data_IF_358893342762
#
_entry.id   IF_358893342762
#
_cell.length_a   1.000
_cell.length_b   1.000
_cell.length_c   1.000
_cell.angle_alpha   90.00
_cell.angle_beta   90.00
_cell.angle_gamma   90.00
#
_symmetry.space_group_name_H-M   'P 1'
#
loop_
_entity.id
_entity.type
_entity.pdbx_description
1 polymer ?
#
# COMPACT_ATOMS: atom_id res chain seq x y z
N UNK A 1 36.58 70.04 -33.15
CA UNK A 1 35.69 68.46 -33.91
C UNK A 1 36.05 67.51 -33.03
N UNK A 2 35.05 67.26 -32.58
CA UNK A 2 34.80 65.98 -31.10
C UNK A 2 33.74 64.72 -32.27
N UNK A 3 34.90 63.38 -32.13
CA UNK A 3 34.27 62.19 -32.47
C UNK A 3 32.93 61.64 -31.67
N UNK A 4 32.17 61.56 -32.35
CA UNK A 4 31.32 60.92 -31.08
C UNK A 4 31.30 59.48 -31.20
N UNK A 5 31.09 58.85 -30.30
CA UNK A 5 31.23 56.97 -30.56
C UNK A 5 30.21 56.28 -29.97
N UNK A 6 29.28 55.64 -30.77
CA UNK A 6 28.57 55.13 -31.06
C UNK A 6 28.25 53.74 -30.62
N UNK A 7 27.72 53.58 -29.20
CA UNK A 7 27.68 52.07 -28.87
C UNK A 7 26.46 51.94 -28.94
N UNK A 8 27.10 50.69 -29.35
CA UNK A 8 26.43 49.03 -29.74
C UNK A 8 25.86 48.47 -28.87
N UNK A 9 24.76 48.21 -28.69
CA UNK A 9 24.04 47.47 -27.96
C UNK A 9 23.81 46.21 -28.76
N UNK A 10 24.48 45.21 -27.69
CA UNK A 10 24.03 43.37 -28.39
C UNK A 10 22.91 43.08 -27.30
N UNK A 11 21.57 42.81 -27.97
CA UNK A 11 20.80 41.56 -27.07
C UNK A 11 20.89 40.85 -26.76
N UNK A 12 21.07 40.40 -25.37
CA UNK A 12 21.26 39.26 -24.25
C UNK A 12 20.03 38.80 -24.78
N UNK A 13 20.12 37.04 -25.27
CA UNK A 13 19.04 36.29 -25.55
C UNK A 13 19.04 35.02 -24.07
N UNK A 14 18.03 35.75 -23.36
CA UNK A 14 17.71 34.72 -22.21
C UNK A 14 17.83 32.91 -22.75
N UNK A 15 18.48 32.53 -23.05
CA UNK A 15 17.59 31.16 -22.80
C UNK A 15 17.34 30.41 -22.06
N UNK A 16 15.69 30.36 -21.85
CA UNK A 16 14.90 29.57 -20.83
C UNK A 16 15.52 28.09 -20.96
N UNK A 17 16.26 27.57 -20.09
CA UNK A 17 16.58 25.82 -19.70
C UNK A 17 14.63 25.31 -19.54
N UNK A 18 13.81 25.15 -20.43
CA UNK A 18 13.11 24.11 -20.08
C UNK A 18 13.22 23.02 -19.57
N UNK A 19 13.13 23.12 -18.46
CA UNK A 19 13.12 21.53 -17.46
C UNK A 19 12.00 20.57 -18.26
N UNK A 20 12.26 19.99 -19.08
CA UNK A 20 11.21 18.54 -19.29
C UNK A 20 11.57 17.05 -18.53
N UNK A 21 10.73 17.79 -17.84
CA UNK A 21 10.60 16.35 -16.25
C UNK A 21 9.10 16.29 -15.91
N UNK A 22 8.02 16.44 -17.27
CA UNK A 22 6.95 15.97 -16.76
C UNK A 22 6.36 14.43 -17.30
N UNK A 23 6.72 13.36 -16.19
CA UNK A 23 6.72 11.92 -16.52
C UNK A 23 4.86 11.35 -17.26
N UNK A 24 3.92 12.46 -17.55
CA UNK A 24 2.36 12.42 -18.34
C UNK A 24 1.89 11.35 -17.50
N UNK A 25 2.26 11.38 -15.80
CA UNK A 25 0.90 11.03 -14.87
C UNK A 25 0.45 12.05 -14.22
N UNK A 26 -1.39 12.10 -14.96
CA UNK A 26 -2.02 13.24 -14.61
C UNK A 26 -2.23 12.87 -12.67
N UNK A 27 -2.01 14.12 -12.51
CA UNK A 27 -1.74 14.62 -11.33
C UNK A 27 -3.42 14.37 -10.11
N UNK A 28 -3.07 13.99 -9.26
CA UNK A 28 -4.67 14.16 -8.22
C UNK A 28 -5.58 15.48 -8.33
N UNK A 29 -7.27 15.46 -8.97
CA UNK A 29 -7.42 16.51 -8.76
C UNK A 29 -8.04 17.24 -7.67
N UNK A 30 -8.51 18.48 -7.56
CA UNK A 30 -9.24 18.68 -6.27
C UNK A 30 -10.42 17.92 -6.15
N UNK A 31 -11.16 17.32 -6.67
CA UNK A 31 -12.47 16.83 -6.66
C UNK A 31 -12.12 15.05 -6.78
N UNK A 32 -10.86 14.73 -7.14
CA UNK A 32 -10.59 13.25 -6.68
C UNK A 32 -9.90 13.47 -5.47
N UNK A 33 -9.39 14.64 -4.62
CA UNK A 33 -9.11 14.63 -3.82
C UNK A 33 -10.44 14.63 -2.10
N UNK A 34 -11.30 15.35 -2.82
CA UNK A 34 -12.65 15.37 -1.81
C UNK A 34 -13.37 14.41 -1.93
N UNK A 35 -13.43 12.95 -3.00
CA UNK A 35 -13.99 11.97 -3.10
C UNK A 35 -13.04 11.43 -2.40
N UNK A 36 -11.80 11.24 -2.14
CA UNK A 36 -11.07 10.38 -1.27
C UNK A 36 -11.53 10.80 0.71
N UNK A 37 -11.89 11.82 0.47
CA UNK A 37 -12.10 12.72 1.74
C UNK A 37 -13.48 11.67 2.19
N UNK A 38 -14.48 12.37 1.71
CA UNK A 38 -16.00 11.41 2.11
C UNK A 38 -15.47 10.01 2.24
N UNK A 39 -14.88 9.51 1.23
CA UNK A 39 -14.67 8.02 1.70
C UNK A 39 -13.98 7.15 2.63
N UNK A 40 -13.07 8.03 3.42
CA UNK A 40 -12.48 8.01 4.46
C UNK A 40 -13.26 8.59 5.87
N UNK A 41 -13.71 9.77 5.52
CA UNK A 41 -15.06 10.73 6.61
C UNK A 41 -16.33 9.41 6.91
N UNK A 42 -16.50 8.47 5.70
CA UNK A 42 -17.89 8.26 5.72
C UNK A 42 -17.77 7.27 7.11
N UNK A 43 -19.37 7.61 7.53
CA UNK A 43 -19.48 7.10 8.14
C UNK A 43 -20.06 5.50 8.49
N UNK A 44 -20.09 4.96 7.57
CA UNK A 44 -20.14 3.24 7.56
C UNK A 44 -18.51 2.80 7.67
N UNK A 45 -18.13 3.32 7.81
CA UNK A 45 -16.58 2.61 8.59
C UNK A 45 -16.57 2.95 9.76
N UNK A 46 -16.09 1.52 10.72
CA UNK A 46 -16.40 1.20 11.98
C UNK A 46 -15.94 2.00 12.60
N UNK A 47 -15.74 2.28 13.97
CA UNK A 47 -14.92 3.69 14.87
C UNK A 47 -14.22 3.11 14.90
N UNK A 48 -13.97 1.87 15.76
CA UNK A 48 -12.46 1.16 15.77
C UNK A 48 -11.36 1.39 14.75
N UNK A 49 -12.04 1.41 13.12
CA UNK A 49 -11.34 1.89 12.15
C UNK A 49 -11.12 3.23 12.08
N UNK A 50 -11.72 4.05 12.41
CA UNK A 50 -11.51 5.32 12.26
C UNK A 50 -10.69 5.91 13.11
N UNK A 51 -10.48 5.49 14.33
CA UNK A 51 -9.44 5.33 15.66
C UNK A 51 -8.32 5.47 15.27
N UNK A 52 -8.33 4.52 13.67
CA UNK A 52 -6.66 4.03 13.50
C UNK A 52 -6.02 4.79 12.87
N UNK A 53 -6.94 5.92 11.94
CA UNK A 53 -6.58 6.73 10.97
C UNK A 53 -4.96 7.81 11.23
N UNK A 54 -5.11 7.95 12.86
CA UNK A 54 -3.86 8.74 13.27
C UNK A 54 -2.70 7.96 13.22
N UNK A 55 -2.71 6.81 12.57
CA UNK A 55 -1.66 5.99 12.32
C UNK A 55 -1.29 5.41 10.90
N UNK A 56 -2.41 5.23 10.41
CA UNK A 56 -2.20 4.87 9.20
C UNK A 56 -2.53 6.04 7.82
N UNK A 57 -2.80 7.24 8.45
CA UNK A 57 -2.91 8.42 7.23
C UNK A 57 -3.56 8.04 6.19
N UNK A 58 -4.78 7.51 6.11
CA UNK A 58 -5.13 6.39 4.71
C UNK A 58 -5.30 7.90 3.81
N UNK A 59 -5.50 9.45 3.74
CA UNK A 59 -5.43 10.20 2.54
C UNK A 59 -4.18 10.25 1.91
N UNK A 60 -3.04 10.94 2.74
CA UNK A 60 -1.81 10.58 2.27
C UNK A 60 -1.01 9.57 1.59
N UNK A 61 -1.54 8.27 2.39
CA UNK A 61 -1.04 6.75 1.94
C UNK A 61 -1.71 6.66 0.25
N UNK A 62 -2.72 6.85 0.68
CA UNK A 62 -3.59 6.48 -0.68
C UNK A 62 -3.19 7.67 -1.78
N UNK A 63 -3.16 8.65 -1.94
CA UNK A 63 -2.62 9.91 -2.74
C UNK A 63 -1.42 9.56 -3.24
N UNK A 64 -0.43 9.44 -1.73
CA UNK A 64 1.13 9.05 -2.39
C UNK A 64 1.55 7.43 -3.38
N UNK A 65 0.56 6.80 -3.43
CA UNK A 65 0.08 5.72 -4.02
C UNK A 65 -0.41 6.14 -5.38
N UNK A 66 -0.96 7.69 -5.41
CA UNK A 66 -1.54 7.47 -6.67
C UNK A 66 -2.82 6.95 -7.25
N UNK A 67 -3.41 6.89 -6.28
CA UNK A 67 -5.18 5.80 -6.28
C UNK A 67 -5.94 7.06 -6.98
N UNK A 68 -6.17 7.13 -7.85
CA UNK A 68 -7.50 7.26 -8.64
C UNK A 68 -9.18 6.86 -8.77
N UNK A 69 -9.94 7.27 -8.74
CA UNK A 69 -11.68 6.81 -8.25
C UNK A 69 -11.81 5.43 -9.82
N UNK A 70 -10.87 5.78 -11.15
CA UNK A 70 -11.47 5.00 -12.26
C UNK A 70 -10.36 3.90 -12.67
N UNK A 71 -9.78 3.56 -11.47
CA UNK A 71 -8.46 2.59 -11.33
C UNK A 71 -9.01 0.94 -11.06
N UNK A 72 -8.55 0.09 -11.70
CA UNK A 72 -8.98 -1.18 -11.33
C UNK A 72 -7.84 -1.56 -10.14
N UNK A 73 -7.98 -1.28 -8.98
CA UNK A 73 -7.31 -1.33 -7.69
C UNK A 73 -7.34 -2.99 -6.78
N UNK A 74 -6.44 -3.60 -6.92
CA UNK A 74 -6.24 -4.86 -5.81
C UNK A 74 -5.73 -4.60 -4.65
N UNK A 75 -6.43 -5.01 -3.47
CA UNK A 75 -5.71 -5.03 -2.21
C UNK A 75 -5.61 -6.67 -2.18
N UNK A 76 -4.33 -6.82 -1.57
CA UNK A 76 -3.75 -8.26 -0.97
C UNK A 76 -3.79 -8.59 0.40
N UNK A 77 -4.37 -9.47 0.38
CA UNK A 77 -4.68 -9.46 2.18
C UNK A 77 -5.35 -8.74 3.13
N UNK A 78 -6.53 -8.35 2.64
CA UNK A 78 -7.14 -7.01 3.23
C UNK A 78 -7.42 -7.30 4.50
N UNK A 79 -7.69 -8.89 4.97
CA UNK A 79 -7.65 -8.84 6.98
C UNK A 79 -9.19 -8.15 6.85
N UNK A 80 -9.81 -7.97 8.18
CA UNK A 80 -10.81 -7.73 8.26
C UNK A 80 -11.48 -6.34 7.36
N UNK A 81 -11.23 -5.46 6.66
CA UNK A 81 -11.09 -4.67 5.63
C UNK A 81 -11.17 -3.61 6.15
N UNK A 82 -10.03 -3.14 6.55
CA UNK A 82 -9.94 -1.60 6.82
C UNK A 82 -9.89 -0.68 5.54
N UNK A 83 -8.41 -0.80 4.74
CA UNK A 83 -8.77 -0.31 3.34
C UNK A 83 -9.84 -0.58 2.47
N UNK A 84 -10.51 -1.52 2.51
CA UNK A 84 -11.73 -2.03 1.60
C UNK A 84 -12.96 -1.08 1.98
N UNK A 85 -12.92 -0.50 3.67
CA UNK A 85 -14.11 0.26 4.01
C UNK A 85 -13.91 1.95 3.25
N UNK A 86 -12.75 2.07 2.79
CA UNK A 86 -12.21 2.96 1.74
C UNK A 86 -12.30 3.26 0.31
N UNK A 87 -11.45 2.43 -0.05
CA UNK A 87 -11.07 2.12 -1.48
C UNK A 87 -12.69 1.32 -2.05
N UNK A 88 -13.24 0.31 -1.27
CA UNK A 88 -14.55 -0.14 -2.40
C UNK A 88 -15.47 1.16 -2.65
N UNK A 89 -15.88 1.99 -1.63
CA UNK A 89 -16.83 3.43 -2.19
C UNK A 89 -16.12 3.93 -2.98
N UNK A 90 -14.98 4.82 -2.67
CA UNK A 90 -14.20 5.49 -3.70
C UNK A 90 -13.97 4.92 -5.09
N UNK A 91 -13.85 3.82 -5.37
CA UNK A 91 -13.67 3.07 -6.40
C UNK A 91 -14.74 2.85 -7.47
N UNK A 92 -16.41 2.53 -6.61
CA UNK A 92 -17.43 2.26 -6.74
C UNK A 92 -18.13 2.65 -7.81
N UNK A 93 -17.74 4.16 -8.38
CA UNK A 93 -18.83 4.76 -9.74
C UNK A 93 -17.94 4.33 -11.03
N UNK A 94 -16.67 4.56 -11.09
CA UNK A 94 -16.01 4.21 -12.31
C UNK A 94 -14.49 3.27 -12.56
N UNK A 95 -14.08 3.38 -11.34
CA UNK A 95 -13.26 2.06 -10.98
C UNK A 95 -13.41 0.70 -10.51
N UNK A 96 -12.63 0.10 -10.16
CA UNK A 96 -12.82 -1.22 -9.29
C UNK A 96 -11.65 -2.02 -7.92
N UNK A 97 -12.32 -2.26 -7.21
CA UNK A 97 -11.96 -2.60 -6.30
C UNK A 97 -12.15 -4.24 -6.01
N UNK A 98 -10.72 -4.85 -5.95
CA UNK A 98 -10.24 -6.53 -5.84
C UNK A 98 -9.81 -6.74 -4.49
N UNK A 99 -10.19 -7.25 -3.54
CA UNK A 99 -10.20 -7.69 -2.47
C UNK A 99 -9.15 -9.12 -2.80
N UNK A 100 -7.96 -9.59 -2.81
CA UNK A 100 -7.75 -10.66 -3.73
C UNK A 100 -6.85 -11.58 -2.18
N UNK A 101 -8.03 -12.47 -1.64
CA UNK A 101 -8.04 -12.78 -0.79
C UNK A 101 -7.22 -14.79 -0.54
N UNK A 102 -6.33 -14.61 0.38
CA UNK A 102 -5.91 -16.53 0.21
C UNK A 102 -6.71 -17.88 0.05
N UNK A 103 -6.55 -18.23 -1.12
CA UNK A 103 -7.39 -19.60 -0.81
C UNK A 103 -7.39 -20.55 -0.33
N UNK A 104 -8.03 -21.16 0.89
CA UNK A 104 -8.07 -22.15 2.15
C UNK A 104 -7.57 -23.01 1.46
N UNK A 105 -7.97 -23.25 0.56
CA UNK A 105 -7.56 -24.91 -0.20
C UNK A 105 -6.46 -25.24 -0.13
N UNK A 106 -5.62 -24.07 -0.60
CA UNK A 106 -4.46 -24.44 -0.46
C UNK A 106 -3.44 -24.30 0.55
N UNK A 107 -4.08 -24.48 1.82
CA UNK A 107 -3.17 -24.39 3.10
C UNK A 107 -3.47 -25.98 3.59
N UNK A 108 -1.99 -25.90 4.53
CA UNK A 108 -1.43 -27.25 4.45
C UNK A 108 -2.47 -27.26 6.21
N UNK A 109 -2.62 -26.81 6.88
CA UNK A 109 -3.36 -27.35 8.38
C UNK A 109 -4.68 -26.80 8.12
N UNK A 110 -5.35 -27.78 9.56
CA UNK A 110 -6.90 -27.19 9.25
C UNK A 110 -7.13 -25.89 10.45
N UNK A 111 -5.78 -25.59 10.94
CA UNK A 111 -6.44 -23.74 11.87
C UNK A 111 -6.35 -23.32 10.44
N UNK A 112 -5.12 -22.94 9.72
CA UNK A 112 -5.05 -22.14 8.54
C UNK A 112 -6.19 -21.89 7.73
N UNK A 113 -6.50 -23.33 7.02
CA UNK A 113 -8.14 -23.24 6.31
C UNK A 113 -9.47 -22.63 6.91
N UNK A 114 -9.35 -23.23 8.02
CA UNK A 114 -10.16 -22.16 9.32
C UNK A 114 -10.40 -20.95 9.42
N UNK A 115 -9.01 -20.32 9.45
CA UNK A 115 -8.78 -18.75 9.63
C UNK A 115 -8.91 -18.67 8.27
N UNK A 116 -8.39 -18.58 7.11
CA UNK A 116 -9.03 -17.90 5.90
C UNK A 116 -10.32 -18.30 5.28
N UNK A 117 -11.07 -19.37 5.62
CA UNK A 117 -12.39 -19.63 5.26
C UNK A 117 -13.12 -18.23 6.13
N UNK A 118 -13.26 -18.32 7.31
CA UNK A 118 -13.44 -17.16 8.34
C UNK A 118 -13.25 -15.72 7.77
N UNK A 119 -11.69 -15.48 7.43
CA UNK A 119 -12.23 -14.64 7.07
C UNK A 119 -12.70 -13.94 5.59
N UNK A 120 -12.50 -14.71 5.02
CA UNK A 120 -13.14 -14.46 3.44
C UNK A 120 -14.82 -14.42 3.94
N UNK A 121 -15.23 -15.00 4.84
CA UNK A 121 -17.43 -15.24 4.85
C UNK A 121 -17.15 -14.01 5.68
N UNK A 122 -16.27 -13.34 6.53
CA UNK A 122 -16.66 -12.28 7.31
C UNK A 122 -16.55 -10.81 6.28
N UNK A 123 -15.19 -10.69 5.46
CA UNK A 123 -15.39 -10.11 3.98
C UNK A 123 -16.51 -10.02 3.13
N UNK A 124 -17.13 -11.06 2.89
CA UNK A 124 -18.17 -10.96 2.13
C UNK A 124 -19.82 -10.54 2.65
N UNK A 125 -19.65 -11.19 3.95
CA UNK A 125 -20.81 -10.31 4.72
C UNK A 125 -20.62 -8.79 4.78
N UNK A 126 -19.55 -8.55 4.81
CA UNK A 126 -18.82 -6.78 5.33
C UNK A 126 -19.74 -6.26 3.84
N UNK A 127 -19.54 -6.92 2.81
CA UNK A 127 -19.77 -6.57 1.33
C UNK A 127 -21.27 -6.54 0.61
N UNK A 128 -21.61 -7.44 1.06
CA UNK A 128 -22.79 -7.92 0.92
C UNK A 128 -24.01 -7.50 2.11
N UNK A 129 -23.32 -6.78 3.44
CA UNK A 129 -24.14 -5.93 4.24
C UNK A 129 -24.87 -4.55 3.76
N UNK A 130 -24.03 -4.14 2.87
CA UNK A 130 -24.21 -3.03 2.24
C UNK A 130 -23.64 -2.76 0.90
N UNK A 131 -24.80 -3.23 -0.10
CA UNK A 131 -24.17 -2.87 -1.50
C UNK A 131 -24.55 -1.73 -1.68
N UNK A 132 -24.87 -0.94 -1.49
CA UNK A 132 -25.23 0.35 -1.89
C UNK A 132 -23.69 1.14 -1.79
N UNK A 133 -22.65 0.46 -0.93
CA UNK A 133 -21.67 1.54 -0.78
C UNK A 133 -20.41 -0.12 -1.60
N UNK A 134 -20.35 -1.31 -1.15
CA UNK A 134 -19.34 -2.41 -1.44
C UNK A 134 -20.00 -3.02 -2.93
N UNK A 135 -21.23 -2.61 -3.68
CA UNK A 135 -21.91 -3.66 -4.95
C UNK A 135 -20.97 -3.34 -5.74
N UNK A 136 -19.35 -2.87 -5.73
CA UNK A 136 -18.81 -3.23 -6.95
C UNK A 136 -17.39 -3.95 -6.72
N UNK A 137 -17.56 -4.29 -5.13
CA UNK A 137 -16.43 -4.95 -4.89
C UNK A 137 -16.24 -6.22 -5.07
N UNK A 138 -15.22 -7.20 -5.40
CA UNK A 138 -14.92 -8.28 -5.60
C UNK A 138 -13.90 -8.93 -4.63
N UNK A 139 -14.23 -10.37 -4.59
CA UNK A 139 -13.38 -10.77 -3.50
C UNK A 139 -12.72 -12.09 -4.58
N UNK A 140 -11.61 -12.32 -4.59
CA UNK A 140 -10.71 -13.39 -5.59
C UNK A 140 -9.84 -13.82 -4.89
N UNK A 141 -9.66 -15.05 -4.90
CA UNK A 141 -9.31 -16.02 -3.98
C UNK A 141 -7.78 -16.31 -4.61
N UNK A 142 -6.65 -16.66 -3.92
CA UNK A 142 -4.81 -17.12 -5.00
C UNK A 142 -4.49 -17.72 -4.32
N UNK A 143 -3.47 -18.87 -4.49
CA UNK A 143 -3.00 -19.44 -3.91
C UNK A 143 -1.43 -19.05 -3.57
N UNK A 144 -0.55 -18.87 -2.73
CA UNK A 144 0.05 -17.94 -1.70
C UNK A 144 1.67 -18.85 -2.59
N UNK A 145 1.76 -20.20 -2.91
CA UNK A 145 2.83 -20.66 -3.66
C UNK A 145 2.81 -20.50 -4.93
N UNK A 146 1.88 -20.50 -6.02
CA UNK A 146 1.64 -19.93 -6.53
C UNK A 146 0.41 -18.84 -7.58
N UNK A 147 0.72 -17.73 -6.92
CA UNK A 147 -0.79 -16.48 -7.06
C UNK A 147 -1.10 -16.28 -8.39
N UNK A 148 -1.92 -16.20 -8.54
CA UNK A 148 -2.70 -15.71 -9.37
C UNK A 148 -3.54 -14.66 -9.13
N UNK A 149 -3.54 -13.72 -9.80
CA UNK A 149 -4.12 -11.98 -9.21
C UNK A 149 -4.89 -11.82 -10.14
N UNK A 150 -5.08 -12.01 -11.15
CA UNK A 150 -6.16 -11.75 -12.37
C UNK A 150 -5.50 -12.03 -13.88
N UNK A 151 -5.78 -11.10 -14.77
CA UNK A 151 -5.17 -11.50 -16.24
C UNK A 151 -4.04 -10.83 -16.10
N UNK A 152 -3.01 -10.55 -16.94
CA UNK A 152 -1.88 -10.16 -17.40
C UNK A 152 -2.36 -8.47 -17.55
N UNK A 153 -1.78 -7.51 -17.12
CA UNK A 153 -2.35 -6.06 -17.39
C UNK A 153 -3.02 -5.74 -16.73
N UNK A 154 -4.38 -6.47 -16.03
CA UNK A 154 -5.70 -6.32 -15.85
C UNK A 154 -5.81 -5.37 -14.55
N UNK A 155 -4.82 -4.69 -14.06
CA UNK A 155 -4.72 -4.17 -12.82
C UNK A 155 -4.03 -2.74 -13.04
N UNK A 156 -4.31 -1.71 -12.72
CA UNK A 156 -3.99 0.18 -12.35
C UNK A 156 -2.86 -0.06 -10.97
N UNK A 157 -3.50 -0.67 -10.10
CA UNK A 157 -2.65 -0.36 -8.76
C UNK A 157 -3.03 -1.69 -7.91
N UNK A 158 -1.94 -1.89 -7.31
CA UNK A 158 -1.81 -3.25 -6.56
C UNK A 158 -1.04 -2.56 -5.23
N UNK A 159 -1.70 -3.17 -4.44
CA UNK A 159 -1.62 -2.51 -2.68
C UNK A 159 -1.78 -3.83 -1.62
N UNK A 160 -0.81 -3.44 -0.78
CA UNK A 160 -0.33 -4.43 0.46
C UNK A 160 0.17 -3.53 1.62
N UNK A 161 -0.58 -3.99 2.72
CA UNK A 161 -0.13 -3.17 3.75
C UNK A 161 0.05 -4.50 4.53
N UNK A 162 1.38 -4.72 5.26
CA UNK A 162 1.90 -5.52 6.01
C UNK A 162 1.62 -6.71 6.21
N UNK A 163 1.99 -7.40 4.74
CA UNK A 163 1.78 -8.45 4.35
C UNK A 163 3.29 -9.36 3.78
N UNK A 164 4.44 -8.50 3.68
CA UNK A 164 5.72 -8.82 3.12
C UNK A 164 6.26 -9.64 3.95
N UNK A 165 6.57 -9.30 5.63
CA UNK A 165 7.06 -9.97 6.78
C UNK A 165 6.48 -11.53 6.54
N UNK A 166 5.09 -12.05 6.27
CA UNK A 166 4.41 -13.19 6.23
C UNK A 166 5.18 -14.28 5.06
N UNK A 167 5.06 -13.35 3.97
CA UNK A 167 5.55 -13.80 2.51
C UNK A 167 6.96 -14.42 2.82
N UNK A 168 7.97 -13.46 3.52
CA UNK A 168 9.25 -13.93 3.41
C UNK A 168 9.23 -14.73 4.71
N UNK A 169 8.45 -15.23 5.74
CA UNK A 169 8.40 -16.05 6.38
C UNK A 169 8.28 -17.34 6.04
N UNK A 170 7.22 -17.45 5.01
CA UNK A 170 6.95 -18.67 4.24
C UNK A 170 7.32 -19.00 3.26
N UNK A 171 8.49 -18.61 3.03
CA UNK A 171 9.35 -18.21 1.20
C UNK A 171 8.35 -17.63 0.00
N UNK A 172 7.17 -17.01 -0.06
CA UNK A 172 6.91 -17.23 -1.13
C UNK A 172 6.93 -15.68 -1.15
N UNK A 173 7.98 -14.75 -0.99
CA UNK A 173 7.77 -12.99 -1.15
C UNK A 173 8.22 -13.26 -3.07
N UNK A 174 8.83 -13.73 -3.27
CA UNK A 174 9.08 -13.86 -5.18
C UNK A 174 8.47 -14.34 -6.02
N UNK A 175 7.44 -15.04 -5.32
CA UNK A 175 6.41 -15.51 -6.03
C UNK A 175 5.43 -14.69 -6.21
N UNK A 176 4.97 -13.64 -4.89
CA UNK A 176 3.94 -12.79 -4.50
C UNK A 176 4.48 -11.44 -5.49
N UNK A 177 5.72 -11.33 -5.35
CA UNK A 177 6.41 -9.83 -6.08
C UNK A 177 6.19 -10.35 -7.32
N UNK A 178 6.49 -11.33 -8.02
CA UNK A 178 6.05 -11.54 -9.90
C UNK A 178 4.85 -11.42 -10.56
N UNK A 179 3.79 -11.83 -9.45
CA UNK A 179 2.50 -12.06 -9.27
C UNK A 179 1.79 -10.49 -9.86
N UNK A 180 2.11 -9.45 -8.55
CA UNK A 180 2.15 -7.95 -8.95
C UNK A 180 2.70 -7.67 -10.29
N UNK A 181 3.69 -8.24 -10.59
CA UNK A 181 4.15 -7.45 -11.77
C UNK A 181 3.45 -8.19 -12.97
N UNK A 182 2.81 -9.02 -12.65
CA UNK A 182 2.79 -9.93 -13.92
C UNK A 182 1.00 -9.32 -14.30
N UNK A 183 -0.13 -9.16 -12.88
CA UNK A 183 -1.20 -8.36 -13.13
C UNK A 183 -1.15 -6.95 -13.31
N UNK A 184 -0.25 -6.39 -13.26
CA UNK A 184 -0.19 -4.75 -13.15
C UNK A 184 0.01 -4.53 -14.90
N UNK A 185 -0.53 -3.35 -15.15
CA UNK A 185 -0.19 -3.06 -16.41
C UNK A 185 1.02 -2.22 -16.72
N UNK A 186 1.86 -2.52 -17.83
CA UNK A 186 2.79 -1.56 -18.09
C UNK A 186 2.65 -0.07 -17.55
N UNK A 187 3.36 0.67 -16.75
CA UNK A 187 3.37 1.85 -15.97
C UNK A 187 2.30 1.62 -14.64
N UNK A 188 1.76 0.35 -14.41
CA UNK A 188 0.69 0.29 -13.20
C UNK A 188 2.06 0.13 -11.79
N UNK A 189 1.24 1.05 -10.52
CA UNK A 189 1.73 0.95 -9.25
C UNK A 189 1.24 -0.04 -8.36
N UNK A 190 2.43 -0.31 -7.88
CA UNK A 190 2.32 -1.25 -6.58
C UNK A 190 2.93 -0.43 -5.98
N UNK A 191 1.88 -0.26 -4.54
CA UNK A 191 1.73 0.46 -2.83
C UNK A 191 2.19 -0.62 -2.13
N UNK A 192 3.35 -0.36 -1.26
CA UNK A 192 4.17 -1.18 -0.22
C UNK A 192 3.80 -0.29 0.90
N UNK A 193 3.43 -0.72 1.90
CA UNK A 193 3.49 -0.54 3.31
C UNK A 193 3.68 -1.68 4.35
N UNK A 194 5.09 -1.88 4.96
CA UNK A 194 5.29 -2.84 5.65
C UNK A 194 6.14 -2.29 7.30
N UNK A 195 6.02 -3.23 8.07
CA UNK A 195 6.61 -2.73 9.47
C UNK A 195 8.20 -2.50 9.02
N UNK A 196 8.76 -1.54 9.61
CA UNK A 196 10.53 -1.32 9.36
C UNK A 196 11.40 -1.92 10.13
N UNK A 197 11.97 -2.74 10.24
CA UNK A 197 13.14 -2.88 11.25
C UNK A 197 14.42 -1.77 10.59
N UNK A 198 15.35 -1.42 11.63
CA UNK A 198 16.38 -0.74 11.89
C UNK A 198 17.24 -1.12 10.63
N UNK A 199 17.97 -1.99 10.40
CA UNK A 199 18.14 -3.13 9.06
C UNK A 199 18.06 -4.00 9.00
N UNK A 200 18.13 -4.45 7.79
CA UNK A 200 18.02 -5.51 6.97
C UNK A 200 18.36 -6.74 8.38
N UNK A 201 17.43 -7.85 8.26
CA UNK A 201 16.90 -8.75 9.00
C UNK A 201 17.46 -10.05 8.54
N UNK A 202 17.74 -11.35 9.15
CA UNK A 202 17.93 -12.66 8.46
C UNK A 202 16.39 -12.92 8.04
N UNK A 203 16.62 -13.46 7.57
CA UNK A 203 15.45 -14.50 6.70
C UNK A 203 14.58 -15.87 7.70
N UNK A 204 15.42 -16.05 8.68
CA UNK A 204 14.83 -16.45 9.95
C UNK A 204 14.07 -15.80 11.25
N UNK A 205 14.47 -14.26 10.81
CA UNK A 205 13.38 -13.34 11.70
C UNK A 205 11.93 -13.23 11.71
N UNK A 206 11.67 -13.68 13.45
CA UNK A 206 10.05 -13.58 13.50
C UNK A 206 9.85 -12.53 13.99
N UNK A 207 10.23 -11.73 13.86
CA UNK A 207 9.70 -10.18 14.74
C UNK A 207 8.33 -9.58 13.69
N UNK A 208 8.49 -9.71 12.42
CA UNK A 208 7.43 -9.29 11.63
C UNK A 208 7.68 -8.12 11.33
N UNK A 209 9.41 -7.36 11.72
CA UNK A 209 9.57 -6.25 11.05
C UNK A 209 10.53 -6.61 9.51
N UNK A 210 10.50 -5.77 8.63
CA UNK A 210 11.49 -6.03 7.16
C UNK A 210 12.13 -5.08 7.00
N UNK A 211 13.43 -5.08 6.77
CA UNK A 211 14.69 -4.02 6.46
C UNK A 211 13.87 -3.23 4.84
N UNK A 212 14.01 -2.34 5.11
CA UNK A 212 13.42 -1.46 3.64
C UNK A 212 14.41 -1.44 2.46
N UNK A 213 15.55 -1.53 2.71
CA UNK A 213 16.37 -2.48 1.42
C UNK A 213 15.55 -3.68 0.64
N UNK A 214 15.49 -4.55 1.96
CA UNK A 214 15.33 -5.77 1.17
C UNK A 214 13.61 -5.68 0.56
N UNK A 215 12.79 -5.18 0.95
CA UNK A 215 11.47 -5.10 0.30
C UNK A 215 11.96 -4.16 -0.99
N UNK A 216 12.73 -3.55 -1.24
CA UNK A 216 12.92 -2.94 -2.52
C UNK A 216 14.00 -3.79 -3.08
N UNK A 217 14.68 -4.81 -2.88
CA UNK A 217 15.39 -5.79 -3.58
C UNK A 217 14.61 -6.54 -4.16
N UNK A 218 13.63 -7.06 -3.32
CA UNK A 218 12.62 -7.99 -3.84
C UNK A 218 11.97 -7.35 -4.55
N UNK A 219 10.81 -6.39 -4.92
CA UNK A 219 10.39 -5.70 -5.80
C UNK A 219 11.20 -5.21 -7.50
N UNK A 220 12.37 -5.12 -6.70
CA UNK A 220 13.50 -4.88 -7.93
C UNK A 220 14.08 -6.21 -8.77
N UNK A 221 13.79 -7.33 -8.20
CA UNK A 221 14.66 -8.63 -8.50
C UNK A 221 13.05 -9.15 -9.64
N UNK A 222 11.39 -8.70 -8.95
CA UNK A 222 10.50 -8.72 -9.82
C UNK A 222 10.27 -7.87 -11.30
N UNK A 223 11.22 -7.20 -11.09
CA UNK A 223 10.89 -5.98 -12.30
C UNK A 223 10.58 -4.85 -12.19
N UNK A 224 10.31 -4.67 -11.16
CA UNK A 224 10.61 -3.23 -10.79
C UNK A 224 10.89 -1.66 -10.09
N UNK A 225 10.49 -0.54 -10.46
CA UNK A 225 11.55 0.44 -10.53
C UNK A 225 10.74 1.13 -9.29
N UNK A 226 12.18 0.85 -8.11
CA UNK A 226 11.44 1.92 -7.26
C UNK A 226 11.12 3.79 -7.62
N UNK A 227 9.86 4.35 -7.25
CA UNK A 227 9.59 5.61 -7.55
C UNK A 227 9.54 6.54 -6.76
N UNK A 228 9.24 6.33 -5.66
CA UNK A 228 9.17 6.70 -4.67
C UNK A 228 9.21 6.10 -2.64
N UNK A 229 9.85 7.14 -1.73
CA UNK A 229 9.63 6.75 -0.67
C UNK A 229 8.48 7.98 -0.04
N UNK A 230 7.93 7.73 1.54
CA UNK A 230 7.45 8.27 2.35
C UNK A 230 7.48 7.70 3.95
N UNK A 231 7.90 9.00 4.75
CA UNK A 231 8.18 8.55 5.68
C UNK A 231 6.07 8.95 6.55
N UNK A 232 4.96 9.06 5.59
CA UNK A 232 4.06 9.30 6.46
C UNK A 232 3.31 8.56 7.67
N UNK A 233 3.67 7.32 7.54
CA UNK A 233 3.33 5.76 8.31
C UNK A 233 4.80 5.39 9.17
N UNK A 234 5.27 6.68 9.06
CA UNK A 234 6.77 5.84 10.32
C UNK A 234 6.10 6.26 11.65
N UNK A 235 6.43 5.59 12.82
CA UNK A 235 6.25 5.77 13.78
C UNK A 235 7.69 6.13 14.62
N UNK A 236 8.36 7.13 14.96
CA UNK A 236 9.75 6.84 15.70
C UNK A 236 9.89 6.69 17.30
N UNK A 237 8.31 6.37 17.62
CA UNK A 237 8.39 5.74 18.90
C UNK A 237 8.67 4.66 19.05
N UNK A 238 8.51 3.92 17.95
CA UNK A 238 8.66 2.44 18.29
C UNK A 238 9.82 2.22 17.94
N UNK A 239 10.37 1.26 18.69
CA UNK A 239 12.00 0.99 19.52
C UNK A 239 12.52 -0.51 18.56
N UNK A 240 11.04 -0.73 17.94
CA UNK A 240 11.84 -2.38 16.98
C UNK A 240 12.22 -3.35 18.29
N UNK A 241 12.26 -3.41 19.16
CA UNK A 241 12.74 -4.08 19.97
C UNK A 241 11.91 -5.11 21.16
N UNK A 242 11.01 -5.22 20.61
CA UNK A 242 9.54 -5.56 21.42
C UNK A 242 9.42 -7.00 21.53
N UNK A 243 8.98 -7.71 23.00
CA UNK A 243 9.34 -9.13 22.98
C UNK A 243 8.34 -10.10 21.92
N UNK A 244 7.04 -9.82 21.32
CA UNK A 244 6.74 -10.24 20.86
C UNK A 244 7.14 -9.60 19.45
N UNK A 245 7.86 -8.88 18.88
CA UNK A 245 7.68 -8.11 17.95
C UNK A 245 6.70 -7.15 17.12
N UNK A 246 6.45 -7.27 15.88
CA UNK A 246 5.07 -5.78 16.00
C UNK A 246 4.21 -6.32 16.60
N UNK A 247 3.93 -7.45 16.95
CA UNK A 247 2.25 -8.17 17.53
C UNK A 247 2.95 -7.82 18.90
N UNK A 248 3.54 -7.22 19.92
CA UNK A 248 3.42 -6.26 20.95
C UNK A 248 2.51 -5.31 21.07
N UNK A 249 2.65 -4.53 19.79
CA UNK A 249 1.81 -3.22 19.41
C UNK A 249 0.55 -3.19 19.27
N UNK A 250 -0.14 -2.23 19.49
CA UNK A 250 -1.65 -2.00 18.73
C UNK A 250 -1.40 -2.67 17.27
N UNK A 251 -2.69 -3.19 16.49
CA UNK A 251 -3.84 -3.62 17.36
C UNK A 251 -4.12 -5.07 18.18
N UNK A 252 -2.80 -5.50 17.80
CA UNK A 252 -2.79 -6.49 18.28
C UNK A 252 -2.34 -6.91 20.21
N UNK A 253 -1.64 -6.22 20.38
CA UNK A 253 -1.58 -6.25 22.61
C UNK A 253 -1.26 -7.62 22.32
N UNK A 254 -0.12 -8.34 21.93
CA UNK A 254 0.71 -9.15 22.85
C UNK A 254 1.64 -8.76 23.99
N UNK A 255 1.15 -8.76 24.78
CA UNK A 255 2.10 -8.30 26.34
C UNK A 255 1.40 -8.92 27.51
N UNK A 256 1.99 -8.45 28.34
CA UNK A 256 1.48 -8.53 29.79
C UNK A 256 0.45 -7.76 29.87
N UNK A 257 -0.68 -7.22 30.82
CA UNK A 257 -1.60 -6.40 30.93
C UNK A 257 -0.85 -5.08 31.80
N UNK A 258 -0.12 -5.16 32.41
CA UNK A 258 0.85 -4.11 33.57
C UNK A 258 1.35 -3.53 32.49
N UNK A 259 1.79 -3.89 31.47
CA UNK A 259 2.54 -3.50 30.10
C UNK A 259 1.71 -2.35 28.92
N UNK A 260 0.09 -2.53 29.28
CA UNK A 260 -0.85 -1.98 28.41
C UNK A 260 -0.64 -0.66 28.27
N UNK A 261 -0.59 0.01 29.32
CA UNK A 261 -0.06 1.38 28.96
C UNK A 261 1.00 2.21 28.24
N UNK A 262 2.54 1.58 28.28
CA UNK A 262 3.95 1.42 27.94
C UNK A 262 2.90 1.82 26.43
N UNK A 263 2.69 0.55 25.88
CA UNK A 263 2.78 -0.19 24.81
C UNK A 263 1.80 0.41 23.66
N UNK A 264 0.51 1.08 24.44
CA UNK A 264 -0.39 2.00 23.93
C UNK A 264 0.05 3.62 23.18
N UNK A 265 0.86 3.69 24.50
CA UNK A 265 2.05 5.10 24.34
C UNK A 265 2.69 4.96 23.04
N UNK A 266 3.37 4.27 22.79
CA UNK A 266 3.40 3.98 21.34
C UNK A 266 2.75 4.23 20.23
N UNK A 267 1.82 3.61 20.13
CA UNK A 267 0.89 3.53 19.28
C UNK A 267 1.45 1.89 17.96
N UNK A 268 0.67 2.03 17.14
CA UNK A 268 0.82 1.18 15.97
C UNK A 268 2.28 1.29 15.36
N UNK A 269 3.25 -0.13 15.11
CA UNK A 269 4.82 -0.04 14.52
C UNK A 269 5.11 1.26 13.49
N UNK A 270 5.99 1.39 13.70
CA UNK A 270 6.69 2.20 12.38
C UNK A 270 6.69 1.55 11.64
N UNK A 271 6.72 2.11 9.93
CA UNK A 271 6.20 1.55 8.80
C UNK A 271 6.86 2.27 7.58
N UNK A 272 7.69 1.85 6.73
CA UNK A 272 8.06 2.17 5.50
C UNK A 272 6.84 2.68 4.33
N UNK A 273 6.49 3.39 3.84
CA UNK A 273 5.63 3.57 2.45
C UNK A 273 6.67 3.89 1.37
N UNK A 274 6.19 2.69 0.36
CA UNK A 274 6.83 2.31 -1.23
C UNK A 274 6.26 2.38 -2.20
N UNK A 275 6.23 3.35 -3.17
CA UNK A 275 5.88 3.09 -4.10
C UNK A 275 6.33 2.64 -5.27
N UNK A 276 6.40 1.67 -5.99
CA UNK A 276 7.10 1.05 -7.34
C UNK A 276 6.23 1.13 -8.57
N UNK A 277 6.86 1.35 -9.40
CA UNK A 277 6.55 1.17 -10.89
C UNK A 277 7.00 0.38 -11.78
N UNK A 278 5.52 -0.75 -12.63
CA UNK A 278 6.05 -1.48 -13.53
C UNK A 278 6.61 -0.96 -14.72
N UNK A 279 7.72 -0.46 -15.36
CA UNK A 279 8.17 0.19 -16.34
C UNK A 279 7.27 -0.27 -17.79
N UNK A 280 7.26 0.99 -18.37
CA UNK A 280 7.05 1.12 -20.04
C UNK A 280 7.97 0.10 -20.55
N UNK A 281 7.87 -0.54 -21.57
CA UNK A 281 7.96 -1.11 -21.85
C UNK A 281 8.34 -0.54 -23.02
#
# INVERSE_FOLDING_TARGET
MRPSLLALMLPLALVACATTGDTGRPMVTNAMGAALDEAIAGTWRSPENRARDVWRHPKETLSFFMVRPDQTVIEITPGAGWYSEILAPYLRGNGRYIAAVIDPAGETTDRARDYYTKGRADLQAKFDGDAARFGGARIVSFNQKAPVLGAPGSADVVLTFRNVHNWRMSGNAEAMFKAFHTVLKPGGVLGVVEHRAKADVPATDKSGYVGQAQVIAMAQAAGFVLDGQSEVNANPRDTKDHPNGVWTLPPVGRHDAKDAAKYQAIGESDRMTLRFVKPRA
#
